data_IF_220698711853
#
_entry.id   IF_220698711853
#
_cell.length_a   1.000
_cell.length_b   1.000
_cell.length_c   1.000
_cell.angle_alpha   90.00
_cell.angle_beta   90.00
_cell.angle_gamma   90.00
#
_symmetry.space_group_name_H-M   'P 1'
#
loop_
_entity.id
_entity.type
_entity.pdbx_description
1 polymer ?
#
# COMPACT_ATOMS: atom_id res chain seq x y z
N UNK A 1 -10.55 -7.94 25.42
CA UNK A 1 -10.77 -8.34 26.54
C UNK A 1 -9.59 -9.18 26.99
N UNK A 2 -8.40 -9.05 27.73
CA UNK A 2 -7.29 -9.19 27.50
C UNK A 2 -6.23 -9.22 28.57
N UNK A 3 -7.01 -7.95 29.44
CA UNK A 3 -6.12 -7.61 30.65
C UNK A 3 -5.46 -8.67 31.72
N UNK A 4 -6.05 -10.08 32.01
CA UNK A 4 -6.28 -10.36 32.93
C UNK A 4 -6.19 -12.05 32.60
N UNK A 5 -5.37 -12.49 32.33
CA UNK A 5 -4.81 -14.02 32.19
C UNK A 5 -4.47 -14.23 30.33
N UNK A 6 -4.53 -13.48 29.70
CA UNK A 6 -3.84 -13.31 28.81
C UNK A 6 -2.58 -12.68 28.36
N UNK A 7 -2.46 -12.51 26.53
CA UNK A 7 -1.31 -11.89 26.09
C UNK A 7 -0.86 -10.00 26.72
N UNK A 8 -0.92 -10.45 27.66
CA UNK A 8 -0.76 -8.75 28.09
C UNK A 8 0.25 -8.50 29.66
N UNK A 9 1.29 -7.41 29.94
CA UNK A 9 1.80 -7.41 30.71
C UNK A 9 0.98 -6.16 31.28
N UNK A 10 0.55 -7.30 32.80
CA UNK A 10 -0.45 -6.57 33.58
C UNK A 10 0.21 -6.08 35.40
N UNK A 11 0.40 -4.82 35.60
CA UNK A 11 0.72 -4.40 36.98
C UNK A 11 -0.53 -3.90 37.50
N UNK A 12 -0.55 -4.39 39.29
CA UNK A 12 -1.66 -4.13 39.67
C UNK A 12 -0.75 -2.96 41.19
N UNK A 13 -1.57 -1.89 41.58
CA UNK A 13 -0.52 -0.89 42.03
C UNK A 13 -1.66 -1.22 43.51
N UNK A 14 -1.79 -1.55 44.51
CA UNK A 14 -2.49 -1.24 45.73
C UNK A 14 -2.62 0.20 46.59
N UNK A 15 -3.24 0.88 46.66
CA UNK A 15 -3.22 1.79 47.31
C UNK A 15 -3.82 1.36 48.33
N UNK A 16 -3.43 1.66 49.65
CA UNK A 16 -3.90 1.23 51.15
C UNK A 16 -3.33 2.56 52.18
N UNK A 17 -4.49 2.50 53.14
CA UNK A 17 -4.44 4.20 53.88
C UNK A 17 -3.55 3.11 55.54
N UNK A 18 -2.93 3.55 56.27
CA UNK A 18 -2.34 3.65 57.60
C UNK A 18 -3.17 3.57 58.66
N UNK A 19 -4.54 3.87 58.47
CA UNK A 19 -5.12 4.37 59.59
C UNK A 19 -5.75 3.34 60.23
N UNK A 20 -6.14 2.83 61.32
CA UNK A 20 -6.37 1.82 62.23
C UNK A 20 -8.10 1.77 61.99
N UNK A 21 -8.98 2.55 61.77
CA UNK A 21 -10.49 2.57 61.14
C UNK A 21 -10.38 1.42 59.90
N UNK A 22 -9.34 1.60 59.32
CA UNK A 22 -9.64 1.18 57.66
C UNK A 22 -8.73 0.34 57.74
N UNK A 23 -8.40 -0.67 58.87
CA UNK A 23 -7.67 -1.99 58.90
C UNK A 23 -8.23 -3.09 58.07
N UNK A 24 -9.20 -3.24 58.51
CA UNK A 24 -10.42 -4.13 57.89
C UNK A 24 -10.44 -3.64 56.19
N UNK A 25 -10.57 -2.96 55.28
CA UNK A 25 -10.80 -2.58 54.02
C UNK A 25 -8.70 -2.63 53.51
N UNK A 26 -8.37 -2.21 54.43
CA UNK A 26 -6.46 -2.37 53.79
C UNK A 26 -6.55 -3.81 53.93
N UNK A 27 -7.25 -4.80 54.24
CA UNK A 27 -6.83 -6.17 55.02
C UNK A 27 -7.60 -6.84 53.00
N UNK A 28 -8.69 -6.72 53.01
CA UNK A 28 -9.48 -6.83 51.95
C UNK A 28 -8.83 -7.00 50.62
N UNK A 29 -8.16 -5.18 50.47
CA UNK A 29 -7.44 -4.43 49.69
C UNK A 29 -6.07 -6.06 49.03
N UNK A 30 -5.08 -6.28 50.33
CA UNK A 30 -3.93 -6.93 50.24
C UNK A 30 -4.36 -8.36 50.33
N UNK A 31 -5.60 -9.21 50.86
CA UNK A 31 -5.94 -10.24 50.55
C UNK A 31 -6.52 -10.00 48.27
N UNK A 32 -6.78 -9.14 48.29
CA UNK A 32 -7.00 -8.99 46.80
C UNK A 32 -5.93 -9.09 45.90
N UNK A 33 -4.84 -8.06 46.56
CA UNK A 33 -3.46 -8.11 45.91
C UNK A 33 -3.38 -9.28 45.50
N UNK A 34 -2.92 -10.31 46.72
CA UNK A 34 -2.29 -11.43 47.02
C UNK A 34 -2.81 -12.36 45.84
N UNK A 35 -4.37 -12.45 45.88
CA UNK A 35 -4.93 -13.12 44.53
C UNK A 35 -4.44 -12.73 43.31
N UNK A 36 -4.25 -11.66 43.17
CA UNK A 36 -3.92 -11.39 41.75
C UNK A 36 -2.58 -11.53 41.43
N UNK A 37 -1.60 -11.59 42.52
CA UNK A 37 -0.33 -12.38 41.87
C UNK A 37 -0.38 -13.60 41.69
N UNK A 38 -1.11 -14.64 41.70
CA UNK A 38 -1.39 -15.59 41.52
C UNK A 38 -1.57 -15.95 39.93
N UNK A 39 -2.60 -14.54 39.17
CA UNK A 39 -3.05 -15.27 37.40
C UNK A 39 -1.65 -14.97 37.21
N UNK A 40 -1.58 -16.22 36.25
CA UNK A 40 -0.76 -15.97 35.22
C UNK A 40 -1.04 -15.75 33.90
N UNK A 41 0.13 -14.43 33.77
CA UNK A 41 0.07 -13.58 31.85
C UNK A 41 1.19 -14.49 31.40
N UNK A 42 0.90 -14.90 30.09
CA UNK A 42 1.86 -15.31 29.22
C UNK A 42 1.58 -14.04 28.07
N UNK A 43 2.57 -13.04 28.24
CA UNK A 43 2.93 -12.16 27.35
C UNK A 43 3.85 -12.17 26.20
N UNK A 44 3.13 -12.57 25.08
CA UNK A 44 4.26 -12.17 23.72
C UNK A 44 4.06 -11.15 23.02
N UNK A 45 5.15 -10.47 22.28
CA UNK A 45 5.16 -9.47 21.69
C UNK A 45 4.40 -9.79 20.59
N UNK A 46 3.40 -8.88 20.33
CA UNK A 46 2.64 -9.15 19.18
C UNK A 46 3.26 -8.72 17.96
N UNK A 47 4.07 -9.54 17.08
CA UNK A 47 4.67 -9.55 15.79
C UNK A 47 3.67 -9.95 14.87
N UNK A 48 3.04 -8.45 14.21
CA UNK A 48 2.37 -8.83 13.33
C UNK A 48 2.87 -10.05 11.84
N UNK A 49 2.98 -10.96 12.24
CA UNK A 49 3.05 -12.65 11.26
C UNK A 49 1.84 -12.18 10.44
N UNK A 50 0.67 -12.32 11.10
CA UNK A 50 -0.65 -11.53 10.03
C UNK A 50 0.32 -11.08 8.77
N UNK A 51 0.22 -9.97 9.34
CA UNK A 51 0.91 -8.74 8.26
C UNK A 51 1.40 -9.61 6.82
N UNK A 52 2.71 -10.57 6.83
CA UNK A 52 3.19 -11.12 6.45
C UNK A 52 2.81 -11.94 5.82
N UNK A 53 1.13 -12.78 6.36
CA UNK A 53 1.03 -13.86 5.88
C UNK A 53 -0.02 -13.06 5.04
N UNK A 54 -0.61 -12.53 5.16
CA UNK A 54 -1.76 -11.72 4.65
C UNK A 54 -1.36 -11.01 3.34
N UNK A 55 0.23 -10.45 3.51
CA UNK A 55 0.40 -10.08 2.34
C UNK A 55 0.50 -10.87 1.27
N UNK A 56 1.26 -12.78 1.79
CA UNK A 56 1.74 -13.14 0.82
C UNK A 56 0.46 -13.72 0.39
N UNK A 57 -1.02 -13.67 1.25
CA UNK A 57 -2.11 -14.85 0.38
C UNK A 57 -2.98 -13.26 -0.33
N UNK A 58 -2.50 -12.04 -0.03
CA UNK A 58 -2.97 -11.06 -1.44
C UNK A 58 -1.90 -11.27 -2.53
N UNK A 59 -0.63 -11.36 -2.47
CA UNK A 59 0.05 -11.49 -3.68
C UNK A 59 0.03 -13.09 -4.29
N UNK A 60 -0.35 -13.87 -3.79
CA UNK A 60 -0.85 -15.39 -4.50
C UNK A 60 -2.21 -15.18 -5.22
N UNK A 61 -3.17 -14.16 -4.62
CA UNK A 61 -4.50 -13.99 -5.24
C UNK A 61 -4.36 -13.18 -6.29
N UNK A 62 -3.45 -11.93 -6.04
CA UNK A 62 -3.17 -11.50 -7.57
C UNK A 62 -2.70 -11.91 -8.34
N UNK A 63 -1.68 -12.62 -8.22
CA UNK A 63 -0.76 -13.63 -8.92
C UNK A 63 -1.96 -14.32 -9.87
N UNK A 64 -3.07 -15.19 -8.82
CA UNK A 64 -4.01 -16.36 -9.73
C UNK A 64 -5.13 -14.90 -10.34
N UNK A 65 -5.14 -14.17 -10.25
CA UNK A 65 -6.26 -13.07 -10.52
C UNK A 65 -5.49 -12.73 -11.86
N UNK A 66 -4.70 -12.24 -12.21
CA UNK A 66 -3.68 -12.48 -13.49
C UNK A 66 -3.69 -13.15 -14.40
N UNK A 67 -3.32 -13.89 -13.54
CA UNK A 67 -3.24 -15.58 -14.41
C UNK A 67 -4.45 -15.95 -15.42
N UNK A 68 -5.69 -15.75 -14.57
CA UNK A 68 -6.70 -15.68 -14.84
C UNK A 68 -7.23 -14.84 -15.86
N UNK A 69 -6.84 -13.46 -16.00
CA UNK A 69 -7.22 -12.29 -16.60
C UNK A 69 -5.97 -12.26 -18.03
N UNK A 70 -5.10 -13.12 -17.95
CA UNK A 70 -4.19 -12.87 -18.86
C UNK A 70 -4.54 -14.62 -20.26
N UNK A 71 -5.15 -15.29 -19.50
CA UNK A 71 -5.96 -16.66 -19.98
C UNK A 71 -7.10 -15.95 -20.50
N UNK A 72 -8.04 -14.87 -20.33
CA UNK A 72 -8.90 -14.37 -20.46
C UNK A 72 -9.18 -13.63 -21.87
N UNK A 73 -7.47 -12.61 -21.87
CA UNK A 73 -7.40 -11.94 -23.11
C UNK A 73 -7.18 -12.72 -23.72
N UNK A 74 -5.87 -13.54 -24.06
CA UNK A 74 -5.55 -14.29 -25.13
C UNK A 74 -6.80 -15.38 -25.60
N UNK A 75 -7.95 -15.82 -25.11
CA UNK A 75 -8.93 -16.64 -25.65
C UNK A 75 -10.09 -15.42 -26.31
N UNK A 76 -10.08 -14.49 -25.58
CA UNK A 76 -10.71 -13.26 -26.40
C UNK A 76 -10.17 -12.64 -27.32
N UNK A 77 -8.75 -12.95 -27.58
CA UNK A 77 -8.11 -12.37 -28.85
C UNK A 77 -7.75 -11.06 -28.65
N UNK A 78 -7.70 -10.61 -27.38
CA UNK A 78 -7.42 -9.12 -26.70
C UNK A 78 -5.97 -8.90 -26.37
N UNK A 79 -5.39 -7.76 -27.03
CA UNK A 79 -3.73 -7.35 -26.72
C UNK A 79 -3.52 -7.67 -25.35
N UNK A 80 -2.26 -7.74 -24.71
CA UNK A 80 -2.41 -8.18 -23.77
C UNK A 80 -1.81 -6.84 -23.12
N UNK A 81 -2.64 -6.20 -21.67
CA UNK A 81 -2.63 -4.77 -21.60
C UNK A 81 -1.79 -4.96 -20.69
N UNK A 82 -0.69 -4.07 -20.97
CA UNK A 82 0.93 -4.27 -19.72
C UNK A 82 0.38 -2.49 -19.03
N UNK A 83 0.74 -2.68 -17.95
CA UNK A 83 0.08 -1.75 -16.77
C UNK A 83 1.50 -0.92 -16.00
N UNK A 84 2.79 -1.54 -16.64
CA UNK A 84 3.97 -0.63 -16.41
C UNK A 84 4.38 0.91 -16.66
N UNK A 85 5.16 1.11 -16.20
CA UNK A 85 5.46 3.03 -16.19
C UNK A 85 5.98 3.03 -17.78
N UNK A 86 4.94 3.44 -19.05
CA UNK A 86 5.24 3.90 -20.70
C UNK A 86 6.79 4.40 -20.68
N UNK A 87 7.39 4.32 -21.65
CA UNK A 87 8.15 4.22 -22.13
C UNK A 87 8.40 6.23 -22.43
N UNK A 88 9.79 6.57 -22.52
CA UNK A 88 9.95 8.06 -23.00
C UNK A 88 9.13 7.90 -24.60
N UNK A 89 9.50 6.80 -25.50
CA UNK A 89 8.93 7.03 -26.73
C UNK A 89 7.52 6.92 -26.90
N UNK A 90 7.16 5.91 -26.25
CA UNK A 90 5.33 6.04 -26.27
C UNK A 90 4.79 6.82 -25.43
N UNK A 91 5.04 7.94 -24.70
CA UNK A 91 5.01 9.06 -24.23
C UNK A 91 4.72 9.90 -25.56
N UNK A 92 6.25 10.07 -25.91
CA UNK A 92 6.25 11.32 -27.18
C UNK A 92 5.30 10.57 -28.16
N UNK A 93 5.08 9.22 -28.78
CA UNK A 93 4.16 9.08 -30.02
C UNK A 93 2.31 9.53 -29.18
N UNK A 94 2.17 9.37 -27.97
CA UNK A 94 1.01 9.62 -27.10
C UNK A 94 0.94 11.31 -27.60
N UNK A 95 2.14 11.94 -27.10
CA UNK A 95 2.02 13.36 -26.98
C UNK A 95 1.66 14.17 -28.50
N UNK A 96 1.96 13.31 -29.76
CA UNK A 96 1.70 13.74 -30.73
C UNK A 96 0.48 13.13 -31.12
N UNK A 97 0.11 12.17 -30.77
CA UNK A 97 -1.63 11.81 -31.26
C UNK A 97 -2.10 13.10 -30.50
N UNK A 98 -1.70 13.20 -28.95
CA UNK A 98 -3.00 14.14 -28.77
C UNK A 98 -2.69 15.80 -29.53
N UNK A 99 -1.67 16.35 -30.05
CA UNK A 99 -1.45 17.24 -30.67
C UNK A 99 -1.89 17.05 -32.06
N UNK A 100 -2.11 16.00 -32.77
CA UNK A 100 -2.51 15.90 -34.07
C UNK A 100 -4.12 16.10 -33.44
N UNK A 101 -5.18 15.63 -32.50
CA UNK A 101 -6.56 15.48 -32.19
C UNK A 101 -7.01 16.72 -31.72
N UNK A 102 -5.69 18.11 -31.09
CA UNK A 102 -5.93 18.89 -30.92
C UNK A 102 -5.88 19.94 -31.99
N UNK A 103 -5.20 19.14 -33.07
CA UNK A 103 -5.04 20.31 -34.52
C UNK A 103 -5.91 20.24 -35.35
N UNK A 104 -6.58 18.97 -35.40
CA UNK A 104 -7.23 18.37 -36.69
C UNK A 104 -8.86 18.53 -35.72
N UNK A 105 -10.28 18.81 -36.59
CA UNK A 105 -11.28 19.19 -36.17
C UNK A 105 -12.71 17.85 -35.72
N UNK A 106 -12.07 17.18 -35.05
CA UNK A 106 -12.37 15.97 -34.30
C UNK A 106 -12.47 14.88 -35.45
N UNK A 107 -12.27 14.95 -36.72
CA UNK A 107 -12.23 13.56 -37.56
C UNK A 107 -11.09 12.94 -37.55
N UNK A 108 -10.65 12.51 -37.11
CA UNK A 108 -9.68 11.61 -36.98
C UNK A 108 -9.52 10.76 -35.54
N UNK A 109 -10.34 9.49 -35.57
CA UNK A 109 -10.55 9.01 -34.91
C UNK A 109 -9.79 8.94 -33.55
N UNK A 110 -10.56 7.90 -32.19
CA UNK A 110 -10.23 8.41 -30.43
C UNK A 110 -9.25 7.81 -30.44
N UNK A 111 -8.25 8.29 -29.04
CA UNK A 111 -7.42 8.14 -28.92
C UNK A 111 -7.33 6.41 -28.42
N UNK A 112 -5.94 5.35 -28.26
CA UNK A 112 -6.20 4.20 -28.26
C UNK A 112 -5.61 3.84 -26.71
N UNK A 113 -6.47 4.13 -26.15
CA UNK A 113 -6.44 4.03 -24.70
C UNK A 113 -7.13 2.81 -23.94
N UNK A 114 -6.10 2.11 -23.67
CA UNK A 114 -6.14 0.49 -23.46
C UNK A 114 -6.31 0.32 -21.91
N UNK A 115 -5.72 1.19 -21.11
CA UNK A 115 -5.29 1.38 -19.84
C UNK A 115 -5.26 2.12 -18.67
N UNK A 116 -5.59 2.32 -17.23
CA UNK A 116 -5.85 3.74 -16.63
C UNK A 116 -4.94 4.26 -16.49
N UNK A 117 -3.49 3.56 -16.97
CA UNK A 117 -1.77 4.04 -16.60
C UNK A 117 -1.91 5.32 -18.14
N UNK A 118 -2.08 5.42 -18.97
CA UNK A 118 -2.78 5.33 -20.11
C UNK A 118 -3.81 6.52 -20.12
N UNK A 119 -4.75 6.38 -19.58
CA UNK A 119 -5.69 7.53 -18.97
C UNK A 119 -5.04 8.49 -18.33
N UNK A 120 -4.49 8.35 -17.37
CA UNK A 120 -3.34 9.44 -15.85
C UNK A 120 -2.47 9.98 -17.10
N UNK A 121 -1.96 9.39 -18.09
CA UNK A 121 -0.66 9.78 -18.58
C UNK A 121 -1.32 10.57 -19.80
N UNK A 122 -2.38 10.49 -20.65
CA UNK A 122 -3.28 10.89 -21.30
C UNK A 122 -3.73 12.57 -21.10
N UNK A 123 -4.31 12.74 -19.64
CA UNK A 123 -4.18 13.64 -18.64
C UNK A 123 -3.66 14.62 -18.22
N UNK A 124 -2.31 13.83 -18.08
CA UNK A 124 -1.24 14.89 -17.78
C UNK A 124 -0.56 15.26 -18.91
N UNK A 125 -0.58 14.75 -20.16
CA UNK A 125 0.08 15.55 -21.48
C UNK A 125 -1.07 16.48 -22.34
N UNK A 126 -2.68 15.95 -21.98
CA UNK A 126 -3.63 16.98 -22.49
C UNK A 126 -3.57 18.31 -21.69
N UNK A 127 -3.37 18.21 -20.23
CA UNK A 127 -3.18 19.62 -19.60
C UNK A 127 -2.01 20.28 -20.10
N UNK A 128 -1.14 19.51 -20.74
CA UNK A 128 0.21 20.84 -20.58
C UNK A 128 0.28 21.03 -22.03
N UNK A 129 -0.50 20.12 -23.12
CA UNK A 129 -0.54 20.92 -24.90
C UNK A 129 -1.76 22.10 -24.16
N UNK A 130 -2.81 21.77 -23.39
CA UNK A 130 -3.54 22.97 -23.31
C UNK A 130 -3.21 23.87 -22.69
N UNK A 131 -2.43 24.24 -21.85
CA UNK A 131 -1.65 25.25 -20.76
C UNK A 131 -0.21 25.90 -22.06
N UNK A 132 0.33 25.47 -23.13
CA UNK A 132 1.14 25.60 -23.98
C UNK A 132 0.20 26.55 -24.94
N UNK A 133 -0.86 26.52 -25.26
CA UNK A 133 -1.73 26.69 -26.30
C UNK A 133 -2.62 27.89 -25.77
N UNK A 134 -2.67 28.04 -24.07
CA UNK A 134 -3.10 29.27 -23.44
C UNK A 134 -1.87 30.18 -23.23
N UNK A 135 -0.44 29.81 -22.86
CA UNK A 135 0.44 30.68 -23.41
C UNK A 135 0.55 31.16 -24.29
N UNK A 136 0.35 30.58 -25.81
CA UNK A 136 0.56 31.25 -26.81
C UNK A 136 -0.57 32.38 -27.08
N UNK A 137 -1.20 32.01 -26.73
CA UNK A 137 -2.78 32.94 -26.90
C UNK A 137 -2.15 34.14 -25.52
N UNK A 138 -1.68 35.26 -26.11
CA UNK A 138 -1.39 36.68 -25.55
C UNK A 138 -2.88 37.13 -24.97
N UNK A 139 -2.36 37.74 -24.14
CA UNK A 139 -3.70 38.91 -23.67
C UNK A 139 -4.30 39.49 -24.33
N UNK A 140 -5.62 39.07 -24.88
CA UNK A 140 -6.89 40.24 -25.15
C UNK A 140 -7.18 40.75 -24.40
N UNK A 141 -7.20 42.31 -23.97
CA UNK A 141 -7.75 42.79 -23.69
C UNK A 141 -9.06 43.34 -24.16
N UNK A 142 -10.40 43.36 -23.27
CA UNK A 142 -10.79 44.72 -22.72
C UNK A 142 -12.14 44.30 -23.77
N UNK A 143 -13.26 43.91 -23.83
CA UNK A 143 -14.71 43.88 -24.14
C UNK A 143 -15.86 42.69 -24.21
N UNK A 144 -16.27 43.28 -22.90
CA UNK A 144 -17.85 42.38 -22.32
C UNK A 144 -18.39 43.54 -22.69
N UNK A 145 -19.84 42.61 -23.60
CA UNK A 145 -21.16 43.32 -22.60
C UNK A 145 -22.09 42.42 -22.20
N UNK A 146 -22.52 42.56 -20.91
CA UNK A 146 -23.48 41.72 -20.13
C UNK A 146 -24.57 41.65 -20.56
N UNK A 147 -24.20 39.86 -21.50
CA UNK A 147 -25.39 39.76 -22.00
C UNK A 147 -25.81 38.23 -21.12
N UNK A 148 -27.10 38.93 -20.93
CA UNK A 148 -27.69 37.26 -19.68
C UNK A 148 -28.41 35.73 -20.36
N UNK A 149 -28.37 35.28 -19.76
CA UNK A 149 -28.89 33.97 -20.04
C UNK A 149 -30.19 33.52 -20.24
N UNK A 150 -30.74 33.61 -21.43
CA UNK A 150 -31.66 33.65 -22.01
C UNK A 150 -32.13 31.97 -22.05
N UNK A 151 -32.55 31.37 -21.25
CA UNK A 151 -33.69 30.81 -21.24
C UNK A 151 -34.35 30.28 -22.51
N UNK A 152 -34.24 29.50 -23.10
CA UNK A 152 -35.46 28.74 -24.28
C UNK A 152 -35.33 27.71 -24.22
N UNK A 153 -36.66 27.65 -23.93
CA UNK A 153 -37.32 25.70 -23.66
C UNK A 153 -37.55 25.26 -25.05
N UNK A 154 -36.99 23.99 -25.81
CA UNK A 154 -37.77 22.89 -26.37
C UNK A 154 -39.08 23.39 -27.41
N UNK A 155 -39.00 22.49 -28.10
CA UNK A 155 -39.23 21.07 -27.78
C UNK A 155 -39.57 19.53 -28.62
N UNK A 156 -39.48 18.79 -27.77
CA UNK A 156 -40.08 17.02 -27.95
C UNK A 156 -39.59 16.57 -28.22
N UNK A 157 -39.42 15.47 -28.45
CA UNK A 157 -40.44 13.88 -28.46
C UNK A 157 -39.18 12.97 -27.71
N UNK A 158 -40.17 11.97 -26.95
CA UNK A 158 -40.12 10.99 -26.57
C UNK A 158 -40.66 9.80 -27.46
N UNK A 159 -40.59 9.21 -27.57
CA UNK A 159 -41.48 7.66 -27.69
C UNK A 159 -40.43 6.28 -27.58
N UNK A 160 -40.31 5.79 -26.41
CA UNK A 160 -40.74 4.55 -26.32
C UNK A 160 -40.06 3.41 -26.85
N UNK A 161 -39.57 2.57 -26.01
CA UNK A 161 -39.94 1.00 -25.32
C UNK A 161 -39.41 -0.15 -26.23
N UNK A 162 -38.27 -0.92 -25.91
CA UNK A 162 -38.75 -1.74 -24.90
C UNK A 162 -37.68 -2.58 -24.83
N UNK A 163 -37.80 -3.09 -23.09
CA UNK A 163 -36.97 -3.87 -22.23
C UNK A 163 -37.88 -5.49 -22.66
N UNK A 164 -36.70 -6.71 -23.06
CA UNK A 164 -37.17 -7.56 -23.24
C UNK A 164 -35.84 -8.57 -23.10
N UNK A 165 -35.30 -8.78 -21.60
CA UNK A 165 -34.13 -9.88 -21.24
C UNK A 165 -34.90 -10.73 -20.88
N UNK A 166 -35.04 -11.55 -21.93
CA UNK A 166 -35.21 -13.19 -21.52
C UNK A 166 -34.08 -14.05 -20.73
N UNK A 167 -34.62 -13.84 -19.49
CA UNK A 167 -33.43 -14.89 -18.54
C UNK A 167 -33.45 -16.17 -18.00
N UNK A 168 -33.32 -17.08 -19.43
CA UNK A 168 -33.32 -18.45 -19.64
C UNK A 168 -32.11 -19.57 -18.75
N UNK A 169 -32.73 -19.59 -17.82
CA UNK A 169 -31.93 -20.56 -17.11
C UNK A 169 -31.80 -21.93 -17.53
N UNK A 170 -30.23 -22.24 -17.88
CA UNK A 170 -29.89 -23.33 -18.04
C UNK A 170 -28.79 -24.23 -16.97
N UNK A 171 -29.71 -24.92 -16.16
CA UNK A 171 -29.70 -25.87 -15.58
C UNK A 171 -28.78 -27.32 -15.79
N UNK A 172 -27.04 -27.47 -15.34
CA UNK A 172 -26.77 -28.87 -16.02
C UNK A 172 -25.78 -29.02 -14.76
N UNK A 173 -26.23 -30.41 -14.41
CA UNK A 173 -25.90 -31.20 -13.33
C UNK A 173 -24.69 -31.46 -13.34
N UNK A 174 -23.09 -31.82 -12.52
CA UNK A 174 -21.78 -32.08 -12.45
C UNK A 174 -21.98 -33.39 -13.18
N UNK A 175 -20.96 -33.76 -14.24
CA UNK A 175 -20.66 -34.63 -15.09
C UNK A 175 -19.17 -34.98 -14.42
N UNK A 176 -19.28 -36.53 -13.75
CA UNK A 176 -18.06 -37.09 -13.13
C UNK A 176 -16.89 -37.39 -14.32
N UNK A 177 -15.72 -36.87 -13.93
CA UNK A 177 -14.42 -37.27 -14.54
C UNK A 177 -13.53 -37.88 -13.93
N UNK A 178 -12.95 -39.28 -13.74
CA UNK A 178 -12.39 -40.59 -13.41
C UNK A 178 -10.45 -39.78 -12.93
N UNK A 179 -9.94 -39.38 -11.93
CA UNK A 179 -8.78 -39.74 -11.85
C UNK A 179 -7.94 -40.22 -12.39
N UNK A 180 -7.21 -39.74 -13.71
CA UNK A 180 -6.43 -39.97 -14.63
C UNK A 180 -4.64 -39.85 -14.05
N UNK A 181 -4.29 -41.09 -13.53
CA UNK A 181 -2.54 -41.10 -13.18
C UNK A 181 -2.17 -40.47 -14.29
N UNK A 182 -1.46 -39.14 -14.19
CA UNK A 182 -0.32 -38.39 -15.12
C UNK A 182 0.86 -38.34 -14.29
N UNK A 183 2.15 -38.45 -14.92
CA UNK A 183 3.33 -38.62 -14.14
C UNK A 183 4.00 -37.04 -13.81
N UNK A 184 4.72 -37.61 -12.82
CA UNK A 184 5.23 -36.40 -12.10
C UNK A 184 6.86 -36.15 -13.30
N UNK A 185 6.54 -35.07 -14.24
CA UNK A 185 7.13 -34.62 -14.66
C UNK A 185 7.51 -33.47 -14.22
N UNK A 186 8.30 -33.42 -13.07
CA UNK A 186 8.56 -32.33 -12.36
C UNK A 186 9.73 -31.36 -13.45
N UNK A 187 9.44 -30.40 -13.98
CA UNK A 187 10.89 -29.59 -14.53
C UNK A 187 11.48 -29.27 -13.42
N UNK A 188 13.02 -29.83 -14.19
CA UNK A 188 13.93 -29.66 -13.48
C UNK A 188 14.18 -27.69 -13.40
N UNK A 189 14.52 -27.62 -12.09
CA UNK A 189 14.80 -26.34 -11.44
C UNK A 189 16.00 -25.32 -12.64
N UNK A 190 16.06 -25.10 -13.26
CA UNK A 190 17.61 -24.49 -13.99
C UNK A 190 18.49 -23.58 -13.28
N UNK A 191 19.74 -23.93 -12.87
CA UNK A 191 20.92 -23.70 -11.96
C UNK A 191 20.66 -22.27 -11.24
N UNK A 192 19.87 -21.37 -12.21
CA UNK A 192 19.91 -19.70 -12.03
C UNK A 192 19.24 -19.54 -11.01
N UNK A 193 17.97 -20.37 -10.51
CA UNK A 193 17.33 -19.89 -9.96
C UNK A 193 17.71 -20.07 -8.07
N UNK A 194 18.54 -21.14 -8.22
CA UNK A 194 19.65 -21.97 -7.32
C UNK A 194 20.43 -20.40 -6.69
N UNK A 195 21.11 -20.00 -8.24
CA UNK A 195 22.26 -18.80 -7.84
C UNK A 195 21.69 -17.71 -7.22
N UNK A 196 20.51 -17.06 -8.07
CA UNK A 196 19.86 -16.21 -7.42
C UNK A 196 19.25 -15.83 -6.10
N UNK A 197 18.76 -17.20 -5.54
CA UNK A 197 18.10 -17.26 -4.00
C UNK A 197 19.54 -16.76 -2.91
N UNK A 198 20.89 -17.64 -3.55
CA UNK A 198 21.78 -17.63 -2.12
C UNK A 198 22.45 -16.22 -2.93
N UNK A 199 22.35 -15.91 -4.01
CA UNK A 199 23.10 -13.98 -3.75
C UNK A 199 21.79 -13.03 -3.02
N UNK A 200 20.58 -13.44 -3.22
CA UNK A 200 19.62 -12.69 -2.13
C UNK A 200 19.89 -13.09 -0.83
N UNK A 201 20.33 -14.38 -0.14
CA UNK A 201 20.51 -14.48 0.82
C UNK A 201 22.18 -13.79 1.59
N UNK A 202 22.91 -13.54 0.80
CA UNK A 202 24.07 -13.38 1.16
C UNK A 202 23.97 -11.81 0.91
N UNK A 203 22.96 -10.84 0.02
CA UNK A 203 22.71 -10.00 0.61
C UNK A 203 22.15 -8.90 1.82
N UNK A 204 20.99 -10.55 2.22
CA UNK A 204 20.16 -9.88 3.32
C UNK A 204 20.79 -9.78 4.55
N UNK A 205 22.26 -11.13 4.21
CA UNK A 205 22.77 -11.25 5.68
C UNK A 205 24.37 -10.23 5.65
N UNK A 206 24.01 -9.48 4.55
CA UNK A 206 25.26 -8.49 4.76
C UNK A 206 24.66 -7.04 5.13
N UNK A 207 23.40 -6.83 4.72
CA UNK A 207 22.74 -5.97 5.41
C UNK A 207 22.32 -6.38 6.91
N UNK A 208 22.00 -7.50 7.25
CA UNK A 208 22.39 -7.34 8.62
C UNK A 208 23.57 -7.27 9.72
N UNK A 209 24.46 -7.20 9.00
CA UNK A 209 25.86 -7.55 9.78
C UNK A 209 26.05 -5.85 10.08
N UNK A 210 25.91 -4.87 8.56
CA UNK A 210 25.94 -3.84 8.64
C UNK A 210 24.83 -3.37 9.75
N UNK A 211 23.74 -3.69 9.71
CA UNK A 211 23.00 -3.17 11.13
C UNK A 211 23.63 -3.45 12.20
N UNK A 212 23.91 -4.38 12.18
CA UNK A 212 24.61 -4.87 13.67
C UNK A 212 25.93 -4.09 14.22
N UNK A 213 26.32 -3.79 13.27
CA UNK A 213 27.69 -2.97 13.50
C UNK A 213 27.28 -1.53 13.46
N UNK A 214 26.52 -1.02 12.94
CA UNK A 214 25.95 0.47 13.26
C UNK A 214 24.92 0.49 15.11
N UNK A 215 24.83 -0.67 15.38
CA UNK A 215 24.41 -0.76 16.59
C UNK A 215 24.99 -0.56 17.57
N UNK A 216 25.86 -1.52 17.12
CA UNK A 216 26.90 -1.77 18.08
C UNK A 216 28.30 -0.16 18.05
N UNK A 217 28.16 0.56 17.00
CA UNK A 217 28.70 1.94 17.28
C UNK A 217 28.04 2.88 17.99
N UNK A 218 26.60 3.17 17.94
CA UNK A 218 25.05 3.79 18.30
C UNK A 218 25.70 3.55 19.86
N UNK A 219 25.73 2.06 20.17
CA UNK A 219 25.67 1.79 21.98
C UNK A 219 27.01 2.33 22.21
N UNK A 220 28.35 2.76 21.89
CA UNK A 220 29.72 3.19 22.13
C UNK A 220 29.48 4.28 22.37
N UNK A 221 28.92 5.04 21.30
CA UNK A 221 28.71 6.43 21.45
C UNK A 221 27.56 6.82 22.47
N UNK A 222 26.88 6.20 22.82
CA UNK A 222 25.46 6.31 23.84
C UNK A 222 26.33 6.56 25.09
N UNK A 223 27.27 5.78 25.55
CA UNK A 223 27.96 5.45 26.58
C UNK A 223 29.21 6.37 26.77
N UNK A 224 30.10 6.69 25.48
CA UNK A 224 30.56 7.95 25.39
C UNK A 224 30.21 9.15 25.97
N UNK A 225 29.02 9.44 25.24
CA UNK A 225 28.19 10.67 25.31
C UNK A 225 27.51 10.79 26.84
N UNK A 226 27.22 9.66 27.53
CA UNK A 226 27.15 9.76 29.28
C UNK A 226 28.52 9.51 30.08
N UNK A 227 29.34 8.83 29.50
CA UNK A 227 30.70 9.47 30.30
C UNK A 227 30.81 11.04 30.50
N UNK A 228 31.07 11.62 29.08
CA UNK A 228 31.13 13.08 28.85
C UNK A 228 29.98 14.05 29.66
N UNK A 229 28.88 13.73 30.10
CA UNK A 229 27.70 14.27 30.91
C UNK A 229 28.08 14.12 32.14
N UNK A 230 28.84 12.82 32.50
CA UNK A 230 28.96 12.38 33.81
C UNK A 230 30.48 13.46 34.07
N UNK A 231 31.03 13.13 33.16
CA UNK A 231 32.88 14.28 33.53
C UNK A 231 32.01 15.96 33.71
N UNK A 232 31.71 16.17 32.61
CA UNK A 232 31.11 17.46 33.21
C UNK A 232 30.35 18.19 33.79
N UNK A 233 29.51 17.05 34.76
CA UNK A 233 28.89 17.21 35.90
C UNK A 233 29.61 17.42 36.84
N UNK A 234 30.95 16.54 37.08
CA UNK A 234 31.71 17.23 38.33
C UNK A 234 32.76 17.70 38.28
N UNK A 235 33.29 18.40 36.73
CA UNK A 235 33.67 19.50 37.04
C UNK A 235 33.20 20.53 36.25
N UNK A 236 32.35 21.05 36.60
CA UNK A 236 31.36 22.18 35.78
C UNK A 236 32.39 23.37 36.00
N UNK A 237 33.84 24.12 36.01
CA UNK A 237 34.50 24.87 36.15
C UNK A 237 35.99 24.55 35.64
N UNK A 238 36.00 23.90 34.36
CA UNK A 238 36.99 23.29 33.73
C UNK A 238 36.93 23.94 32.41
N UNK A 239 36.09 24.98 32.25
CA UNK A 239 35.92 25.46 30.61
C UNK A 239 36.60 27.18 31.09
N UNK A 240 37.40 27.47 30.83
CA UNK A 240 38.26 28.70 30.66
C UNK A 240 39.83 28.86 31.53
N UNK A 241 40.30 27.97 30.73
CA UNK A 241 41.57 28.36 30.97
C UNK A 241 42.49 27.35 30.24
N UNK A 242 43.21 27.83 28.87
CA UNK A 242 44.15 27.96 28.00
C UNK A 242 44.38 28.60 27.15
N UNK A 243 45.80 29.19 26.82
CA UNK A 243 46.19 30.76 26.60
C UNK A 243 46.43 30.52 25.66
#
# INVERSE_FOLDING_TARGET
KDSLGGNCRTLLIACVWPDESQNDQTLATLKFATRMMRVKTSAVVNVSQEQHVQAKKLTDEIKRLKGELALHDTLAGRSRVVYDAMSPEQMAEMKAAIERFVAGDGSQGLLPVVNVVQVQTLFQLFRQVALEHKAAAGPEVDGMPPAQPTIVESPVTSHKEDESNDNALLHQQPSDIQPSTRTDDEPERTNDDAALLDEFKQHLAAQLEQAKQNFRKAKKQAVQCATDVNLAKRYPNLRDDHP
#
